data_IF_759314657869
#
_entry.id   IF_759314657869
#
_cell.length_a   1.000
_cell.length_b   1.000
_cell.length_c   1.000
_cell.angle_alpha   90.00
_cell.angle_beta   90.00
_cell.angle_gamma   90.00
#
_symmetry.space_group_name_H-M   'P 1'
#
loop_
_entity.id
_entity.type
_entity.pdbx_description
1 polymer ?
#
# COMPACT_ATOMS: atom_id res chain seq x y z
N UNK A 1 6.09 -10.16 18.52
CA UNK A 1 6.75 -9.24 17.37
C UNK A 1 7.84 -10.11 16.39
N UNK A 2 8.35 -10.94 16.95
CA UNK A 2 9.17 -12.45 16.66
C UNK A 2 8.18 -13.09 15.00
N UNK A 3 7.32 -13.54 15.63
CA UNK A 3 6.42 -14.41 14.60
C UNK A 3 6.04 -13.96 13.25
N UNK A 4 5.77 -12.10 13.38
CA UNK A 4 5.81 -11.68 12.52
C UNK A 4 6.65 -11.32 11.70
N UNK A 5 8.05 -11.69 11.85
CA UNK A 5 9.41 -11.33 10.88
C UNK A 5 9.44 -12.01 9.91
N UNK A 6 9.22 -13.31 9.40
CA UNK A 6 9.00 -13.79 8.00
C UNK A 6 7.92 -13.44 7.45
N UNK A 7 6.37 -12.90 7.94
CA UNK A 7 5.49 -12.14 6.97
C UNK A 7 5.75 -10.86 6.51
N UNK A 8 6.65 -10.07 7.61
CA UNK A 8 6.90 -8.25 7.46
C UNK A 8 8.36 -8.84 6.06
N UNK A 9 9.53 -9.76 6.34
CA UNK A 9 10.38 -9.54 5.63
C UNK A 9 9.93 -10.43 3.63
N UNK A 10 8.78 -11.08 3.85
CA UNK A 10 8.23 -11.31 2.63
C UNK A 10 7.66 -10.20 1.50
N UNK A 11 6.92 -9.60 2.49
CA UNK A 11 6.48 -8.29 2.28
C UNK A 11 7.50 -7.02 2.08
N UNK A 12 8.27 -7.16 2.91
CA UNK A 12 9.42 -6.08 2.67
C UNK A 12 10.27 -6.69 1.01
N UNK A 13 10.45 -7.50 0.84
CA UNK A 13 11.11 -8.22 -0.37
C UNK A 13 10.46 -7.58 -1.79
N UNK A 14 8.93 -8.10 -1.56
CA UNK A 14 8.09 -7.15 -2.44
C UNK A 14 7.93 -5.87 -3.12
N UNK A 15 8.55 -5.20 -1.54
CA UNK A 15 8.64 -3.75 -2.21
C UNK A 15 9.75 -3.33 -2.91
N UNK A 16 10.90 -3.60 -1.85
CA UNK A 16 12.45 -3.77 -2.24
C UNK A 16 13.08 -4.26 -3.53
N UNK A 17 12.65 -4.91 -3.50
CA UNK A 17 12.83 -6.11 -4.74
C UNK A 17 14.52 -6.46 -4.54
N UNK A 18 15.06 -6.07 -3.29
CA UNK A 18 16.33 -6.27 -3.27
C UNK A 18 16.24 -6.96 -1.82
N UNK A 19 17.05 -7.82 -1.34
CA UNK A 19 17.12 -8.69 0.21
C UNK A 19 17.83 -7.80 1.22
N UNK A 20 18.90 -7.16 1.33
CA UNK A 20 19.49 -6.13 2.26
C UNK A 20 18.84 -4.93 2.44
N UNK A 21 18.27 -4.78 1.44
CA UNK A 21 17.03 -3.27 2.08
C UNK A 21 15.87 -3.52 2.64
N UNK A 22 15.74 -4.95 2.24
CA UNK A 22 14.28 -5.86 2.93
C UNK A 22 14.64 -5.30 4.21
N UNK A 23 15.63 -6.46 4.13
CA UNK A 23 16.53 -6.77 5.77
C UNK A 23 16.38 -5.28 6.92
N UNK A 24 17.17 -4.22 6.36
CA UNK A 24 17.05 -3.09 6.44
C UNK A 24 15.62 -2.50 6.92
N UNK A 25 14.59 -2.36 5.63
CA UNK A 25 13.40 -1.89 5.81
C UNK A 25 12.71 -2.71 7.48
N UNK A 26 12.49 -4.00 7.52
CA UNK A 26 12.25 -4.81 8.68
C UNK A 26 12.92 -4.64 9.92
N UNK A 27 14.70 -4.16 10.10
CA UNK A 27 14.89 -3.90 11.01
C UNK A 27 14.71 -2.66 11.67
N UNK A 28 14.56 -1.92 10.62
CA UNK A 28 14.23 -0.16 10.85
C UNK A 28 12.02 0.19 10.99
N UNK A 29 11.77 -1.01 10.71
CA UNK A 29 10.22 -1.05 11.29
C UNK A 29 9.98 -1.51 13.00
N UNK A 30 10.38 -2.75 13.33
CA UNK A 30 10.87 -3.41 14.30
C UNK A 30 11.41 -2.32 15.66
N UNK A 31 13.00 -1.40 14.99
CA UNK A 31 13.05 -0.45 15.98
C UNK A 31 12.00 0.34 16.21
N UNK A 32 11.37 1.32 14.94
CA UNK A 32 10.30 2.43 15.19
C UNK A 32 8.95 1.88 16.19
N UNK A 33 8.72 0.71 15.97
CA UNK A 33 7.60 -0.11 16.44
C UNK A 33 7.78 -0.39 17.90
N UNK A 34 9.30 -0.71 18.45
CA UNK A 34 9.57 -0.72 19.82
C UNK A 34 9.61 0.83 19.95
N UNK A 35 10.22 1.92 19.58
CA UNK A 35 9.81 3.39 20.19
C UNK A 35 8.64 3.54 20.67
N UNK A 36 7.64 3.26 19.62
CA UNK A 36 6.11 3.72 19.59
C UNK A 36 5.13 3.05 19.88
N UNK A 37 5.80 1.70 21.13
CA UNK A 37 4.73 0.93 21.87
C UNK A 37 3.73 1.53 22.70
N UNK A 38 4.36 2.90 23.74
CA UNK A 38 3.35 3.68 24.17
C UNK A 38 1.74 4.63 22.82
N UNK A 39 2.41 4.20 21.87
CA UNK A 39 1.41 4.77 21.01
C UNK A 39 0.43 3.58 20.26
N UNK A 40 0.58 2.26 20.79
CA UNK A 40 -0.25 1.11 20.00
C UNK A 40 -1.38 1.12 20.83
N UNK A 41 -2.40 1.42 20.62
CA UNK A 41 -3.44 1.08 20.89
C UNK A 41 -4.00 -0.77 21.00
N UNK A 42 -4.50 -1.29 22.02
CA UNK A 42 -4.32 -2.85 22.56
C UNK A 42 -5.48 -3.03 21.36
N UNK A 43 -6.66 -1.98 20.99
CA UNK A 43 -7.54 -2.64 20.46
C UNK A 43 -7.44 -3.02 18.95
N UNK A 44 -6.12 -2.52 18.06
CA UNK A 44 -5.86 -2.83 17.39
C UNK A 44 -4.47 -4.01 17.01
N UNK A 45 -5.22 -4.76 15.38
CA UNK A 45 -4.25 -5.96 15.45
C UNK A 45 -2.49 -5.55 15.72
N UNK A 46 -1.98 -6.02 16.26
CA UNK A 46 -0.43 -5.55 15.76
C UNK A 46 0.07 -5.98 14.46
N UNK A 47 -0.15 -6.88 14.28
CA UNK A 47 -0.35 -7.20 12.47
C UNK A 47 -0.13 -6.15 11.61
N UNK A 48 -0.86 -5.63 12.00
CA UNK A 48 -1.63 -4.20 11.34
C UNK A 48 -1.30 -3.19 10.91
N UNK A 49 -0.90 -2.68 12.23
CA UNK A 49 -0.22 -1.70 12.97
C UNK A 49 1.60 -1.88 12.33
N UNK A 50 2.44 -3.14 12.59
CA UNK A 50 3.34 -3.28 11.97
C UNK A 50 3.53 -2.95 10.60
N UNK A 51 2.74 -3.93 9.34
CA UNK A 51 2.63 -3.13 8.18
C UNK A 51 2.59 -2.20 8.04
N UNK A 52 1.78 -1.15 8.80
CA UNK A 52 1.44 -0.04 8.57
C UNK A 52 2.86 0.79 8.63
N UNK A 53 3.66 0.78 10.03
CA UNK A 53 4.59 1.12 10.08
C UNK A 53 5.86 0.62 9.20
N UNK A 54 5.63 -0.68 8.43
CA UNK A 54 6.86 -0.67 7.71
C UNK A 54 6.50 -0.18 5.94
N UNK A 55 5.53 -0.17 5.68
CA UNK A 55 4.57 0.75 4.60
C UNK A 55 4.73 2.23 4.32
N UNK A 56 4.85 2.80 5.55
CA UNK A 56 5.44 3.89 5.70
C UNK A 56 6.75 4.20 5.72
N UNK A 57 7.89 3.37 6.15
CA UNK A 57 9.01 3.78 6.37
C UNK A 57 9.39 3.85 4.62
N UNK A 58 9.08 2.64 4.04
CA UNK A 58 9.17 2.07 2.34
C UNK A 58 8.74 3.51 1.43
N UNK A 59 7.71 4.33 1.78
CA UNK A 59 7.09 5.48 1.22
C UNK A 59 8.10 6.44 1.35
N UNK A 60 8.42 7.04 2.32
CA UNK A 60 9.20 7.97 3.14
C UNK A 60 10.65 7.55 2.12
N UNK A 61 11.16 6.49 2.06
CA UNK A 61 12.56 5.83 2.07
C UNK A 61 12.77 6.05 0.19
N UNK A 62 11.44 5.49 -1.33
CA UNK A 62 11.01 6.56 -1.63
C UNK A 62 11.07 7.88 -2.09
N UNK A 63 10.16 8.84 -1.26
CA UNK A 63 10.62 10.12 -1.26
C UNK A 63 11.50 10.89 -1.50
N UNK A 64 12.69 10.54 0.23
CA UNK A 64 13.86 10.61 0.01
C UNK A 64 14.69 10.37 -0.67
N UNK A 65 14.49 8.98 -1.56
CA UNK A 65 15.57 8.69 -2.96
C UNK A 65 14.93 9.61 -4.24
N UNK A 66 13.39 10.07 -4.18
CA UNK A 66 13.21 11.07 -5.61
C UNK A 66 13.60 12.15 -5.16
N UNK A 67 13.57 12.83 -4.02
CA UNK A 67 14.37 14.42 -3.71
C UNK A 67 15.61 14.36 -3.67
N UNK A 68 16.06 13.01 -3.63
CA UNK A 68 17.51 12.98 -3.89
C UNK A 68 17.65 12.80 -5.33
N UNK A 69 17.72 12.48 -6.23
CA UNK A 69 17.39 12.23 -7.25
C UNK A 69 17.50 13.33 -8.18
N UNK A 70 16.70 14.13 -7.79
CA UNK A 70 16.40 15.40 -8.62
C UNK A 70 17.92 16.27 -7.69
N UNK A 71 18.51 15.99 -6.93
CA UNK A 71 20.14 16.43 -6.53
C UNK A 71 20.58 16.17 -7.42
N UNK A 72 20.72 13.99 -8.04
CA UNK A 72 21.33 14.05 -8.49
C UNK A 72 21.17 13.10 -9.66
N UNK A 73 20.05 13.99 -10.54
CA UNK A 73 20.25 14.05 -12.14
C UNK A 73 21.18 15.26 -12.67
N UNK A 74 21.95 15.44 -11.71
CA UNK A 74 23.86 15.94 -12.24
C UNK A 74 24.43 14.47 -12.51
N UNK A 75 24.28 13.63 -12.26
CA UNK A 75 25.15 12.25 -12.60
C UNK A 75 24.41 10.79 -12.62
N UNK A 76 24.73 10.63 -13.73
CA UNK A 76 24.29 9.09 -14.45
C UNK A 76 23.18 8.42 -14.35
N UNK A 77 23.17 8.07 -15.94
CA UNK A 77 21.91 7.03 -16.37
C UNK A 77 22.04 5.98 -15.92
N UNK A 78 21.31 5.01 -16.12
CA UNK A 78 20.61 3.69 -16.61
C UNK A 78 20.42 2.69 -15.45
N UNK A 79 19.90 2.04 -15.71
CA UNK A 79 19.70 0.40 -15.06
C UNK A 79 18.21 -0.38 -15.89
N UNK A 80 17.85 -0.79 -17.01
CA UNK A 80 17.41 -1.51 -17.47
C UNK A 80 17.49 -2.64 -16.97
N UNK A 81 16.05 -3.80 -16.30
CA UNK A 81 16.31 -5.04 -17.09
C UNK A 81 15.08 -5.92 -16.28
N UNK A 82 14.22 -6.56 -17.24
CA UNK A 82 13.59 -8.09 -17.57
C UNK A 82 12.14 -8.37 -16.40
N UNK A 83 11.24 -8.16 -17.25
CA UNK A 83 10.07 -8.11 -17.00
C UNK A 83 9.48 -10.00 -17.25
N UNK A 84 8.63 -10.39 -16.62
CA UNK A 84 7.90 -11.68 -17.35
C UNK A 84 6.63 -11.36 -17.46
N UNK A 85 6.47 -11.38 -19.03
CA UNK A 85 5.30 -10.89 -19.84
C UNK A 85 3.88 -10.97 -19.08
N UNK A 86 3.81 -12.13 -18.87
CA UNK A 86 2.46 -13.13 -18.26
C UNK A 86 1.85 -11.88 -16.86
N UNK A 87 3.12 -12.13 -16.32
CA UNK A 87 2.81 -11.27 -14.98
C UNK A 87 2.85 -9.60 -15.12
N UNK A 88 3.23 -9.46 -15.81
CA UNK A 88 3.03 -7.94 -16.32
C UNK A 88 1.67 -7.68 -16.58
N UNK A 89 1.11 -8.58 -17.68
CA UNK A 89 -0.31 -8.26 -18.30
C UNK A 89 -1.14 -8.08 -17.26
N UNK A 90 -1.41 -9.40 -16.39
CA UNK A 90 -2.15 -9.85 -15.46
C UNK A 90 -2.13 -8.56 -14.26
N UNK A 91 -0.84 -7.87 -13.87
CA UNK A 91 -0.45 -6.91 -13.32
C UNK A 91 -1.41 -5.35 -13.24
N UNK A 92 -1.04 -5.26 -15.01
CA UNK A 92 -1.55 -4.16 -15.25
C UNK A 92 -3.02 -4.17 -15.61
N UNK A 93 -3.49 -4.87 -15.93
CA UNK A 93 -5.21 -5.47 -15.57
C UNK A 93 -5.58 -4.73 -14.57
N UNK A 94 -4.97 -5.74 -13.23
CA UNK A 94 -5.28 -5.34 -12.31
C UNK A 94 -5.10 -3.81 -11.68
N UNK A 95 -3.81 -3.18 -11.84
CA UNK A 95 -3.49 -2.30 -11.54
C UNK A 95 -4.66 -0.61 -12.36
N UNK A 96 -5.22 -1.17 -13.36
CA UNK A 96 -5.93 -0.46 -14.55
C UNK A 96 -7.68 -0.37 -13.87
N UNK A 97 -7.99 -1.80 -13.60
CA UNK A 97 -9.50 -1.95 -12.06
C UNK A 97 -9.11 -1.05 -11.18
N UNK A 98 -8.00 -1.51 -10.19
CA UNK A 98 -8.02 -0.24 -9.65
C UNK A 98 -7.80 0.94 -9.48
N UNK A 99 -7.21 1.44 -10.50
CA UNK A 99 -7.53 3.04 -10.79
C UNK A 99 -8.71 3.17 -11.50
N UNK A 100 -9.54 2.71 -12.24
CA UNK A 100 -11.33 2.91 -12.60
C UNK A 100 -11.39 2.94 -10.76
N UNK A 101 -11.95 2.16 -10.38
CA UNK A 101 -12.42 2.03 -8.68
C UNK A 101 -11.93 3.41 -8.08
N UNK A 102 -10.85 3.64 -7.89
CA UNK A 102 -10.54 4.71 -7.38
C UNK A 102 -11.22 6.23 -8.00
N UNK A 103 -11.07 6.21 -8.85
CA UNK A 103 -12.04 7.45 -10.18
C UNK A 103 -13.61 7.51 -9.55
N UNK A 104 -14.31 6.13 -9.36
CA UNK A 104 -15.45 6.27 -9.12
C UNK A 104 -15.81 6.29 -7.21
N UNK A 105 -14.30 6.59 -6.74
CA UNK A 105 -14.28 7.58 -5.18
C UNK A 105 -14.79 9.28 -5.39
N UNK A 106 -15.73 9.68 -4.43
CA UNK A 106 -16.15 10.83 -4.34
C UNK A 106 -14.53 11.75 -4.00
N UNK A 107 -14.64 12.90 -4.41
CA UNK A 107 -13.06 13.73 -4.42
C UNK A 107 -12.58 13.37 -3.52
N UNK A 108 -13.23 14.13 -2.22
CA UNK A 108 -12.78 14.12 -0.86
C UNK A 108 -11.94 12.80 -0.48
N UNK A 109 -13.13 11.49 -0.18
CA UNK A 109 -12.37 10.67 0.24
C UNK A 109 -11.08 9.79 -0.68
N UNK A 110 -11.28 10.26 -2.41
CA UNK A 110 -10.02 9.80 -2.79
C UNK A 110 -8.68 10.96 -2.59
N UNK A 111 -8.84 12.04 -2.78
CA UNK A 111 -7.77 12.71 -2.64
C UNK A 111 -7.08 12.70 -1.07
N UNK A 112 -7.81 11.71 0.02
CA UNK A 112 -7.26 11.60 1.19
C UNK A 112 -6.48 10.06 1.45
N UNK A 113 -7.20 9.30 0.20
CA UNK A 113 -6.78 7.69 0.19
C UNK A 113 -6.00 7.98 -0.93
N UNK A 114 -5.38 8.54 -1.90
CA UNK A 114 -4.70 8.44 -2.76
C UNK A 114 -3.09 9.53 -1.79
N UNK A 115 -3.20 10.69 -0.94
CA UNK A 115 -2.51 11.45 -0.14
C UNK A 115 -1.75 10.49 0.91
N UNK A 116 -2.72 9.21 1.44
CA UNK A 116 -1.93 8.72 3.01
C UNK A 116 -1.58 7.36 2.38
N UNK A 117 -2.34 6.40 1.19
CA UNK A 117 -1.87 5.09 0.57
C UNK A 117 -0.58 5.14 -0.09
N UNK A 118 -1.18 6.35 -0.96
CA UNK A 118 0.20 6.26 -2.43
C UNK A 118 1.09 7.13 -2.54
N UNK A 119 0.86 8.49 -1.78
CA UNK A 119 1.96 9.51 -1.40
C UNK A 119 2.45 8.78 0.41
N UNK A 120 1.39 8.44 1.08
CA UNK A 120 2.52 7.96 2.38
C UNK A 120 2.76 9.53 3.11
N UNK A 121 1.57 10.63 2.98
CA UNK A 121 1.53 11.96 3.91
C UNK A 121 0.84 11.02 5.26
N UNK A 122 1.57 12.22 6.08
CA UNK A 122 0.60 11.70 7.76
C UNK A 122 -0.26 12.24 7.97
N UNK A 123 -1.55 11.72 8.80
CA UNK A 123 -3.07 12.17 8.91
C UNK A 123 -2.61 13.68 8.87
N UNK A 124 -1.93 14.18 10.11
CA UNK A 124 -1.82 15.62 10.68
C UNK A 124 -1.24 16.54 8.78
N UNK A 125 -0.32 15.87 8.30
CA UNK A 125 0.28 16.56 7.34
C UNK A 125 -1.15 17.00 5.87
N UNK A 126 -1.86 15.83 5.72
CA UNK A 126 -2.87 15.91 4.90
C UNK A 126 -3.74 16.91 5.71
N UNK A 127 -4.43 16.41 6.79
CA UNK A 127 -5.24 17.61 7.57
C UNK A 127 -4.97 19.69 7.37
N UNK A 128 -3.81 19.35 7.51
CA UNK A 128 -3.11 20.71 7.40
C UNK A 128 -3.29 21.30 6.17
N UNK A 129 -2.94 20.46 4.75
CA UNK A 129 -3.04 20.38 3.36
C UNK A 129 -4.26 20.63 3.15
N UNK A 130 -5.24 20.03 3.01
CA UNK A 130 -6.56 20.22 3.07
C UNK A 130 -7.12 21.20 3.99
N UNK A 131 -6.72 21.89 5.11
CA UNK A 131 -7.50 22.80 5.62
C UNK A 131 -8.64 21.79 6.30
N UNK A 132 -8.77 21.04 6.67
CA UNK A 132 -9.79 20.42 7.73
C UNK A 132 -9.15 19.61 8.97
N UNK A 133 -10.58 19.05 9.68
CA UNK A 133 -9.76 18.68 10.84
C UNK A 133 -9.08 16.71 11.10
N UNK A 134 -8.39 16.80 11.30
CA UNK A 134 -7.72 14.87 11.81
C UNK A 134 -8.87 14.04 11.33
N UNK A 135 -9.73 14.50 12.27
CA UNK A 135 -11.34 13.50 12.40
C UNK A 135 -11.61 13.54 11.10
N UNK A 136 -11.55 14.24 9.89
CA UNK A 136 -12.46 14.71 8.76
C UNK A 136 -11.89 13.25 7.95
N UNK A 137 -10.27 13.84 8.12
CA UNK A 137 -9.34 12.73 7.40
C UNK A 137 -9.28 11.10 7.56
N UNK A 138 -9.53 10.94 8.87
CA UNK A 138 -9.82 9.29 9.39
C UNK A 138 -10.96 8.71 8.95
N UNK A 139 -12.17 9.63 9.21
CA UNK A 139 -13.52 9.47 8.28
C UNK A 139 -13.48 9.15 6.91
N UNK A 140 -13.28 10.02 6.28
CA UNK A 140 -12.97 9.93 4.64
C UNK A 140 -11.77 9.32 4.57
N UNK A 141 -10.92 8.60 5.39
CA UNK A 141 -10.44 7.32 4.33
C UNK A 141 -11.14 6.24 5.26
N UNK A 142 -11.79 6.13 5.93
CA UNK A 142 -12.48 5.19 6.43
C UNK A 142 -13.51 4.44 5.51
N UNK A 143 -14.33 5.78 5.13
CA UNK A 143 -15.13 5.56 3.95
C UNK A 143 -14.94 5.10 2.67
N UNK A 144 -13.48 5.59 2.19
CA UNK A 144 -12.84 5.38 1.09
C UNK A 144 -12.45 3.95 1.56
N UNK A 145 -11.91 3.35 2.52
CA UNK A 145 -11.44 2.01 2.33
C UNK A 145 -12.83 0.53 2.90
N UNK A 146 -13.93 1.05 2.93
CA UNK A 146 -15.26 0.85 3.22
C UNK A 146 -15.53 0.44 1.65
N UNK A 147 -15.57 1.20 0.98
CA UNK A 147 -15.84 1.35 -0.75
C UNK A 147 -15.08 0.46 -1.24
N UNK A 148 -13.52 0.16 -1.07
CA UNK A 148 -12.98 -0.36 -1.42
C UNK A 148 -13.07 -2.12 -1.32
N UNK A 149 -13.40 -2.14 -0.24
CA UNK A 149 -13.93 -3.67 0.27
C UNK A 149 -14.80 -3.99 -0.10
N UNK A 150 -16.41 -3.21 -0.33
CA UNK A 150 -17.49 -3.61 -1.20
C UNK A 150 -17.21 -3.80 -2.62
N UNK A 151 -16.17 -3.35 -3.02
CA UNK A 151 -15.78 -3.81 -4.83
C UNK A 151 -15.18 -4.76 -4.30
N UNK A 152 -14.16 -4.64 -3.80
CA UNK A 152 -13.41 -6.72 -3.95
C UNK A 152 -14.59 -7.27 -3.39
N UNK A 153 -15.19 -7.49 -2.56
CA UNK A 153 -15.74 -8.54 -2.01
C UNK A 153 -17.28 -8.73 -3.27
N UNK A 154 -17.57 -7.86 -4.07
CA UNK A 154 -18.11 -7.93 -5.64
C UNK A 154 -17.52 -8.48 -6.61
N UNK A 155 -16.49 -8.52 -6.64
CA UNK A 155 -15.50 -9.26 -7.67
C UNK A 155 -14.69 -10.78 -7.53
N UNK A 156 -15.36 -11.12 -5.85
CA UNK A 156 -15.33 -12.45 -5.79
C UNK A 156 -15.76 -13.07 -6.23
N UNK A 157 -17.48 -12.67 -5.82
CA UNK A 157 -18.72 -13.32 -6.38
C UNK A 157 -18.95 -13.21 -7.71
N UNK A 158 -18.34 -12.51 -8.19
CA UNK A 158 -18.73 -12.50 -9.87
C UNK A 158 -17.56 -13.43 -10.76
N UNK A 159 -16.71 -13.76 -9.77
CA UNK A 159 -15.54 -14.94 -10.33
C UNK A 159 -15.86 -16.17 -10.01
N UNK A 160 -16.74 -16.52 -8.68
CA UNK A 160 -17.13 -17.33 -8.49
C UNK A 160 -18.68 -18.26 -9.23
N UNK A 161 -19.06 -16.96 -9.57
CA UNK A 161 -20.28 -17.17 -10.70
C UNK A 161 -20.05 -17.79 -12.10
N UNK A 162 -18.72 -17.40 -12.30
CA UNK A 162 -18.52 -17.63 -13.35
C UNK A 162 -17.64 -18.74 -13.54
N UNK A 163 -16.60 -19.20 -12.24
CA UNK A 163 -16.02 -20.58 -12.69
C UNK A 163 -17.86 -21.54 -12.33
N UNK A 164 -18.49 -21.42 -11.59
CA UNK A 164 -19.57 -21.99 -11.36
C UNK A 164 -20.69 -22.37 -12.44
N UNK A 165 -20.76 -21.07 -13.22
CA UNK A 165 -21.54 -21.34 -14.44
C UNK A 165 -20.80 -21.58 -15.57
N UNK A 166 -19.46 -21.58 -15.91
CA UNK A 166 -18.59 -22.61 -16.71
C UNK A 166 -19.13 -23.80 -17.17
N UNK A 167 -19.45 -23.96 -18.92
CA UNK A 167 -20.41 -24.70 -19.32
C UNK A 167 -19.18 -25.88 -19.53
N UNK A 168 -19.07 -26.83 -18.35
CA UNK A 168 -17.73 -28.05 -18.82
C UNK A 168 -18.31 -29.26 -17.59
N UNK A 169 -19.78 -29.63 -17.85
CA UNK A 169 -19.97 -31.05 -17.21
C UNK A 169 -20.15 -31.72 -18.78
N UNK A 170 -18.63 -32.72 -18.30
CA UNK A 170 -18.90 -34.02 -19.26
C UNK A 170 -19.69 -34.80 -19.29
N UNK A 171 -20.11 -34.89 -20.77
CA UNK A 171 -20.81 -36.30 -21.11
C UNK A 171 -20.41 -37.18 -21.99
#
# INVERSE_FOLDING_TARGET
>A
MIRLLPKLRSFALRLCRNPDQADDLVQTTCERAIRSLDQFDPATRLDSWMFRILQNLYLNSLRDSANRSRLFDLAMMDFEESYDGAKAAASSLELKKVQSFIGQLDEDNRQVLLKIAVEGRSYKDVAEELGVPIGTVTSRLARARLKLREWLETKSTEQEDKLRNAPGGVG
#
